data_IF_557045504001
#
_entry.id   IF_557045504001
#
_cell.length_a   1.000
_cell.length_b   1.000
_cell.length_c   1.000
_cell.angle_alpha   90.00
_cell.angle_beta   90.00
_cell.angle_gamma   90.00
#
_symmetry.space_group_name_H-M   'P 1'
#
loop_
_entity.id
_entity.type
_entity.pdbx_description
1 polymer ?
#
# COMPACT_ATOMS: atom_id res chain seq x y z
N UNK A 1 4.41 1.78 -11.59
CA UNK A 1 3.88 2.29 -10.32
C UNK A 1 4.71 1.46 -8.87
N UNK A 2 4.35 2.34 -7.71
CA UNK A 2 5.13 1.99 -6.64
C UNK A 2 4.24 1.69 -4.83
N UNK A 3 4.37 1.06 -4.32
CA UNK A 3 3.25 0.25 -3.22
C UNK A 3 4.36 0.01 -2.17
N UNK A 4 4.05 0.25 -0.28
CA UNK A 4 4.63 0.42 0.48
C UNK A 4 4.09 -1.19 1.02
N UNK A 5 5.29 -1.89 1.07
CA UNK A 5 4.64 -3.27 2.23
C UNK A 5 5.68 -4.06 3.36
N UNK A 6 4.84 -4.48 3.85
CA UNK A 6 5.48 -5.26 5.27
C UNK A 6 6.44 -5.92 5.01
N UNK A 7 7.59 -6.08 5.26
CA UNK A 7 8.32 -7.02 4.95
C UNK A 7 8.33 -8.36 5.42
N UNK A 8 7.87 -8.76 6.71
CA UNK A 8 7.68 -9.76 7.44
C UNK A 8 6.55 -10.36 7.00
N UNK A 9 5.15 -9.87 7.36
CA UNK A 9 3.77 -10.57 7.20
C UNK A 9 3.41 -10.22 5.12
N UNK A 10 4.17 -9.67 4.23
CA UNK A 10 4.04 -9.21 3.23
C UNK A 10 2.63 -8.54 2.42
N UNK A 11 2.01 -8.02 3.59
CA UNK A 11 1.08 -7.12 3.65
C UNK A 11 0.96 -5.89 3.37
N UNK A 12 0.34 -5.28 2.24
CA UNK A 12 0.37 -3.85 1.26
C UNK A 12 -0.20 -2.77 2.87
N UNK A 13 0.61 -1.53 2.43
CA UNK A 13 -0.46 -0.05 3.47
C UNK A 13 -0.83 0.24 2.78
N UNK A 14 -2.49 0.07 2.89
CA UNK A 14 -3.21 1.18 2.60
C UNK A 14 -3.51 2.30 3.79
N UNK A 15 -3.45 2.43 4.41
CA UNK A 15 -3.81 3.75 5.28
C UNK A 15 -2.46 3.83 6.73
N UNK A 16 -2.86 4.61 7.01
CA UNK A 16 -1.99 4.69 8.55
C UNK A 16 -3.11 5.45 9.72
N UNK A 17 -3.24 4.89 10.95
CA UNK A 17 -3.71 4.97 12.13
C UNK A 17 -3.06 6.20 12.89
N UNK A 18 -3.36 7.45 12.93
CA UNK A 18 -2.88 8.67 13.82
C UNK A 18 -3.27 8.62 14.71
N UNK A 19 -3.76 7.41 15.43
CA UNK A 19 -3.96 8.00 16.53
C UNK A 19 -3.00 7.41 17.65
N UNK A 20 -2.09 6.27 17.66
CA UNK A 20 -1.06 5.62 18.09
C UNK A 20 0.32 6.84 17.95
N UNK A 21 1.28 6.54 18.76
CA UNK A 21 2.50 6.81 18.49
C UNK A 21 3.43 5.79 19.21
N UNK A 22 4.52 5.32 18.44
CA UNK A 22 4.06 5.50 17.12
C UNK A 22 2.92 5.40 16.41
N UNK A 23 3.00 6.05 14.66
CA UNK A 23 2.16 5.46 14.02
C UNK A 23 1.89 4.21 13.56
N UNK A 24 0.90 3.82 13.89
CA UNK A 24 0.21 2.55 13.29
C UNK A 24 -0.21 2.30 11.88
N UNK A 25 0.74 1.68 11.18
CA UNK A 25 0.36 1.52 9.31
C UNK A 25 -1.18 0.24 9.32
N UNK A 26 -1.73 0.33 8.47
CA UNK A 26 -3.15 0.03 8.45
C UNK A 26 -2.72 -1.07 7.02
N UNK A 27 -2.38 -2.59 7.40
CA UNK A 27 -2.01 -3.61 5.97
C UNK A 27 -3.11 -4.74 5.51
N UNK A 28 -2.80 -5.07 4.63
CA UNK A 28 -3.76 -6.09 4.15
C UNK A 28 -3.07 -6.54 3.06
N UNK A 29 -3.72 -7.76 2.67
CA UNK A 29 -3.58 -8.32 1.72
C UNK A 29 -4.20 -8.06 0.12
N UNK A 30 -5.12 -7.26 0.44
CA UNK A 30 -6.11 -7.16 -0.62
C UNK A 30 -6.57 -6.06 -1.33
N UNK A 31 -5.83 -5.06 0.03
CA UNK A 31 -5.91 -3.33 -0.61
C UNK A 31 -4.40 -2.69 -0.02
N UNK A 32 -4.08 -1.88 -1.06
CA UNK A 32 -2.70 -1.17 -1.45
C UNK A 32 -3.11 0.43 -1.64
N UNK A 33 -2.65 1.49 -1.69
CA UNK A 33 -1.91 2.30 -1.67
C UNK A 33 -1.02 2.46 -3.08
N UNK A 34 -1.27 2.83 -4.10
CA UNK A 34 -0.77 2.67 -5.23
C UNK A 34 -0.12 3.84 -5.86
N UNK A 35 1.21 4.67 -6.00
CA UNK A 35 1.94 5.58 -5.85
C UNK A 35 2.41 5.83 -8.05
N UNK A 36 2.33 6.29 -8.74
CA UNK A 36 2.99 6.49 -9.79
C UNK A 36 4.20 6.36 -9.72
N UNK A 37 4.96 6.93 -9.13
CA UNK A 37 6.34 7.00 -8.96
C UNK A 37 7.11 6.87 -7.80
N UNK A 38 8.55 6.89 -7.51
CA UNK A 38 9.42 6.27 -6.43
C UNK A 38 8.99 7.38 -5.35
N UNK A 39 9.07 8.45 -6.10
CA UNK A 39 9.64 9.54 -5.25
C UNK A 39 8.25 9.97 -4.60
N UNK A 40 7.01 9.98 -4.85
CA UNK A 40 5.88 10.46 -4.04
C UNK A 40 5.75 8.85 -3.43
N UNK A 41 6.30 7.66 -3.46
CA UNK A 41 6.44 7.07 -2.71
C UNK A 41 6.98 6.64 -1.25
N UNK A 42 8.42 7.71 -1.41
CA UNK A 42 9.33 7.82 -1.08
C UNK A 42 9.09 8.66 0.51
N UNK A 43 8.06 9.81 -0.48
CA UNK A 43 7.77 11.05 0.09
C UNK A 43 6.40 10.28 1.15
N UNK A 44 5.34 9.01 0.62
CA UNK A 44 4.20 8.80 1.51
C UNK A 44 5.32 7.76 2.61
N UNK A 45 6.28 7.20 2.33
CA UNK A 45 7.03 6.43 3.42
C UNK A 45 7.26 7.29 4.34
N UNK A 46 7.91 8.25 4.26
CA UNK A 46 8.22 9.09 5.41
C UNK A 46 7.28 10.03 6.16
N UNK A 47 6.02 10.36 5.66
CA UNK A 47 5.23 11.33 6.68
C UNK A 47 4.59 9.99 6.79
N UNK A 48 3.98 8.95 6.47
CA UNK A 48 3.63 7.65 7.41
C UNK A 48 4.51 6.90 8.73
N UNK A 49 5.42 7.45 8.66
CA UNK A 49 6.69 7.19 9.47
C UNK A 49 6.62 5.77 9.71
N UNK A 50 6.81 5.14 8.13
CA UNK A 50 6.82 3.24 8.33
C UNK A 50 8.59 3.37 8.51
N UNK A 51 8.44 2.14 9.11
CA UNK A 51 10.01 1.93 9.69
C UNK A 51 10.53 0.85 9.10
N UNK A 52 11.85 0.74 9.81
CA UNK A 52 13.24 -0.46 8.93
C UNK A 52 11.89 -1.69 8.50
N UNK A 53 11.00 -1.53 9.20
CA UNK A 53 10.08 -3.23 8.43
C UNK A 53 9.29 -3.25 7.31
N UNK A 54 9.20 -1.95 7.20
CA UNK A 54 8.58 -1.96 5.29
C UNK A 54 9.77 -1.49 4.49
N UNK A 55 9.21 -1.98 3.25
CA UNK A 55 9.49 -1.58 2.08
C UNK A 55 8.99 -0.78 0.81
N UNK A 56 9.44 -0.04 0.23
CA UNK A 56 9.09 -0.12 -1.27
C UNK A 56 9.06 -0.87 -2.49
N UNK A 57 7.86 -1.11 -3.03
CA UNK A 57 8.08 -2.13 -3.82
C UNK A 57 7.75 -1.43 -5.42
N UNK A 58 8.05 -1.83 -6.36
CA UNK A 58 7.67 -1.27 -7.97
C UNK A 58 6.38 -2.77 -8.11
N UNK A 59 5.61 -2.10 -8.59
CA UNK A 59 4.14 -3.26 -8.58
C UNK A 59 3.58 -2.61 -10.05
N UNK A 60 2.72 -3.64 -10.61
CA UNK A 60 1.74 -3.70 -11.75
C UNK A 60 0.44 -3.73 -11.24
N UNK A 61 -0.41 -3.06 -11.94
CA UNK A 61 -1.98 -3.05 -11.55
C UNK A 61 -2.62 -3.78 -12.92
N UNK A 62 -3.06 -5.03 -12.21
CA UNK A 62 -3.39 -6.18 -13.48
C UNK A 62 -4.90 -5.85 -12.75
N UNK A 63 -5.87 -5.73 -14.09
CA UNK A 63 -7.09 -6.39 -13.80
C UNK A 63 -7.83 -7.83 -14.14
N UNK A 64 -7.93 -8.04 -13.25
CA UNK A 64 -7.66 -9.63 -12.83
C UNK A 64 -9.66 -10.05 -13.53
N UNK A 65 -10.74 -9.07 -12.93
CA UNK A 65 -12.21 -9.06 -13.60
C UNK A 65 -13.01 -7.91 -13.71
N UNK A 66 -14.04 -7.82 -14.67
CA UNK A 66 -14.49 -6.47 -15.04
C UNK A 66 -16.21 -7.03 -14.16
N UNK A 67 -16.18 -5.86 -13.71
CA UNK A 67 -17.82 -6.08 -13.14
C UNK A 67 -19.15 -5.33 -14.34
N UNK A 68 -19.64 -5.64 -14.60
CA UNK A 68 -20.55 -4.94 -15.74
C UNK A 68 -22.06 -5.42 -15.00
N UNK A 69 -22.54 -4.09 -14.66
CA UNK A 69 -24.12 -4.14 -13.71
C UNK A 69 -24.00 -5.11 -12.95
N UNK A 70 -23.24 -5.10 -12.14
CA UNK A 70 -22.53 -5.80 -10.85
C UNK A 70 -22.58 -7.69 -10.88
N UNK A 71 -22.98 -7.56 -11.87
CA UNK A 71 -22.40 -8.74 -12.50
C UNK A 71 -20.90 -9.41 -13.46
N UNK A 72 -20.33 -10.38 -12.98
CA UNK A 72 -19.35 -11.33 -13.47
C UNK A 72 -19.39 -11.51 -14.54
N UNK A 73 -17.96 -11.21 -15.43
CA UNK A 73 -17.99 -11.14 -16.64
C UNK A 73 -16.95 -11.84 -17.03
#
# INVERSE_FOLDING_TARGET
>A
MYAIRNKKTKKWVFGTDHRYSPLKQRTSHEKAIIFGDKEDAEHNFNIRKCNKDYEIVKVELKIIQELVNNELV
#
